data_IF_215492307588
#
_entry.id   IF_215492307588
#
_cell.length_a   1.000
_cell.length_b   1.000
_cell.length_c   1.000
_cell.angle_alpha   90.00
_cell.angle_beta   90.00
_cell.angle_gamma   90.00
#
_symmetry.space_group_name_H-M   'P 1'
#
loop_
_entity.id
_entity.type
_entity.pdbx_description
1 polymer ?
#
# COMPACT_ATOMS: atom_id res chain seq x y z
N UNK A 1 -14.34 37.73 -0.25
CA UNK A 1 -13.02 38.71 0.25
C UNK A 1 -12.63 38.90 -1.05
N UNK A 2 -11.99 40.18 -1.40
CA UNK A 2 -11.11 40.46 -2.71
C UNK A 2 -9.70 40.71 -2.18
N UNK A 3 -8.89 39.92 -2.88
CA UNK A 3 -7.43 39.59 -3.37
C UNK A 3 -6.44 40.48 -2.99
N UNK A 4 -6.75 41.82 -3.42
CA UNK A 4 -6.06 43.13 -2.93
C UNK A 4 -6.26 43.89 -1.52
N UNK A 5 -7.53 42.88 -0.78
CA UNK A 5 -7.62 43.78 0.65
C UNK A 5 -6.63 42.73 1.24
N UNK A 6 -6.81 41.77 1.36
CA UNK A 6 -6.34 40.38 1.94
C UNK A 6 -4.99 40.67 1.69
N UNK A 7 -4.47 41.04 0.55
CA UNK A 7 -2.53 41.99 0.22
C UNK A 7 -2.80 42.89 1.27
N UNK A 8 -3.46 43.75 0.89
CA UNK A 8 -3.20 45.36 2.19
C UNK A 8 -2.69 45.33 3.63
N UNK A 9 -3.71 44.26 3.81
CA UNK A 9 -3.87 43.42 5.10
C UNK A 9 -2.65 42.90 5.87
N UNK A 10 -2.57 41.99 4.78
CA UNK A 10 -1.10 41.03 4.76
C UNK A 10 -0.08 42.03 5.00
N UNK A 11 0.79 42.91 4.21
CA UNK A 11 1.41 44.32 3.83
C UNK A 11 1.74 44.55 5.21
N UNK A 12 0.49 45.42 5.59
CA UNK A 12 0.31 46.07 7.23
C UNK A 12 1.37 45.10 8.30
N UNK A 13 0.46 43.69 8.27
CA UNK A 13 0.54 43.35 9.75
C UNK A 13 2.29 42.51 9.15
N UNK A 14 2.90 42.40 7.93
CA UNK A 14 4.15 42.15 8.24
C UNK A 14 5.45 43.24 8.70
N UNK A 15 4.91 44.60 8.54
CA UNK A 15 5.47 45.38 9.25
C UNK A 15 6.33 45.07 10.75
N UNK A 16 5.44 44.58 11.25
CA UNK A 16 5.59 44.14 12.63
C UNK A 16 6.26 42.72 13.16
N UNK A 17 6.21 41.73 12.01
CA UNK A 17 6.97 40.32 12.05
C UNK A 17 8.91 41.00 11.93
N UNK A 18 9.23 40.77 13.18
CA UNK A 18 10.78 40.95 12.96
C UNK A 18 11.25 39.23 12.89
N UNK A 19 10.58 38.24 13.23
CA UNK A 19 11.07 36.90 13.20
C UNK A 19 9.92 35.86 12.87
N UNK A 20 10.57 34.51 12.97
CA UNK A 20 10.03 33.26 13.11
C UNK A 20 8.78 33.10 13.62
N UNK A 21 9.32 33.27 14.75
CA UNK A 21 7.80 33.12 15.84
C UNK A 21 6.96 33.90 15.56
N UNK A 22 7.26 35.47 15.40
CA UNK A 22 6.18 36.56 15.54
C UNK A 22 4.94 35.93 13.84
N UNK A 23 5.75 35.20 12.91
CA UNK A 23 4.89 34.85 11.65
C UNK A 23 4.38 33.35 12.40
N UNK A 24 4.35 33.10 13.11
CA UNK A 24 3.62 31.92 13.63
C UNK A 24 2.33 31.91 14.23
N UNK A 25 3.02 32.72 15.42
CA UNK A 25 2.03 33.89 16.53
C UNK A 25 0.82 34.09 15.36
N UNK A 26 1.01 35.40 14.48
CA UNK A 26 0.13 35.41 12.80
C UNK A 26 -0.81 34.45 12.84
N UNK A 27 0.16 33.56 12.07
CA UNK A 27 -0.94 32.11 11.61
C UNK A 27 -2.09 32.06 12.70
N UNK A 28 -1.14 31.59 13.78
CA UNK A 28 -2.49 31.01 14.79
C UNK A 28 -3.45 31.81 14.98
N UNK A 29 -3.19 33.32 15.07
CA UNK A 29 -4.13 34.39 15.59
C UNK A 29 -4.92 34.30 14.30
N UNK A 30 -4.29 34.34 13.31
CA UNK A 30 -5.35 34.26 12.14
C UNK A 30 -6.31 33.72 11.77
N UNK A 31 -5.97 32.06 12.11
CA UNK A 31 -6.32 30.90 12.30
C UNK A 31 -7.90 30.79 13.22
N UNK A 32 -6.94 31.41 14.09
CA UNK A 32 -8.40 31.48 15.36
C UNK A 32 -9.48 32.62 14.90
N UNK A 33 -9.13 33.82 14.62
CA UNK A 33 -10.22 34.63 14.59
C UNK A 33 -11.43 34.09 13.17
N UNK A 34 -10.63 33.20 12.25
CA UNK A 34 -11.45 32.55 11.00
C UNK A 34 -12.24 31.65 11.56
N UNK A 35 -11.58 30.69 12.44
CA UNK A 35 -12.35 29.42 13.06
C UNK A 35 -13.53 30.06 13.70
N UNK A 36 -13.34 31.13 14.46
CA UNK A 36 -14.38 31.70 15.33
C UNK A 36 -15.26 32.33 14.91
N UNK A 37 -15.11 33.41 13.66
CA UNK A 37 -16.13 33.65 12.72
C UNK A 37 -17.01 32.95 12.09
N UNK A 38 -16.14 31.80 11.59
CA UNK A 38 -17.11 30.45 10.94
C UNK A 38 -18.10 29.52 11.76
N UNK A 39 -17.88 29.60 12.92
CA UNK A 39 -18.86 29.02 14.42
C UNK A 39 -19.69 30.02 14.70
N UNK A 40 -19.22 31.46 14.50
CA UNK A 40 -20.41 32.08 14.88
C UNK A 40 -21.40 32.43 14.07
N UNK A 41 -20.87 32.36 12.54
CA UNK A 41 -21.90 32.17 11.53
C UNK A 41 -22.85 31.01 11.42
N UNK A 42 -21.97 29.64 11.90
CA UNK A 42 -22.76 28.24 11.44
C UNK A 42 -23.94 28.37 13.49
N UNK A 43 -23.43 29.00 14.23
CA UNK A 43 -24.39 29.21 14.85
C UNK A 43 -25.92 30.25 14.61
N UNK A 44 -25.22 31.53 13.80
CA UNK A 44 -26.44 32.07 13.34
C UNK A 44 -27.03 31.49 12.55
N UNK A 45 -26.61 30.77 11.81
CA UNK A 45 -27.54 29.93 10.65
C UNK A 45 -28.36 28.84 11.54
N UNK A 46 -28.02 28.30 12.60
CA UNK A 46 -28.52 27.34 13.27
C UNK A 46 -30.02 28.03 14.66
N UNK A 47 -29.08 29.29 14.54
CA UNK A 47 -30.28 29.58 15.40
C UNK A 47 -31.46 30.73 14.59
N UNK A 48 -31.36 30.68 13.39
CA UNK A 48 -32.14 31.57 12.46
C UNK A 48 -31.91 33.19 12.20
N UNK A 49 -30.76 33.83 13.19
CA UNK A 49 -31.16 35.12 13.54
C UNK A 49 -29.78 35.47 14.17
N UNK A 50 -28.97 36.70 13.77
CA UNK A 50 -27.72 37.28 14.28
C UNK A 50 -27.81 37.60 15.81
N UNK A 51 -26.31 37.96 16.24
CA UNK A 51 -26.11 38.33 17.54
C UNK A 51 -26.79 39.49 17.70
N UNK A 52 -27.93 39.60 18.77
CA UNK A 52 -28.35 40.93 19.16
C UNK A 52 -29.29 41.36 18.54
N UNK A 53 -30.13 40.64 17.58
CA UNK A 53 -31.03 40.09 16.64
C UNK A 53 -32.30 40.05 16.93
N UNK A 54 -33.12 41.06 17.83
CA UNK A 54 -34.81 40.03 17.93
C UNK A 54 -35.50 38.95 17.22
N UNK A 55 -35.78 37.57 17.94
CA UNK A 55 -36.18 36.77 17.35
C UNK A 55 -37.42 36.03 18.52
N UNK A 56 -38.09 35.20 17.32
CA UNK A 56 -38.96 34.36 18.43
C UNK A 56 -38.74 33.04 18.59
N UNK A 57 -37.23 32.88 18.25
CA UNK A 57 -37.07 31.23 18.44
C UNK A 57 -36.52 31.23 20.09
N UNK A 58 -37.00 30.00 20.59
CA UNK A 58 -37.26 29.39 22.27
C UNK A 58 -35.58 29.31 22.35
N UNK A 59 -34.54 29.00 21.32
CA UNK A 59 -33.20 29.08 21.64
C UNK A 59 -32.54 30.14 21.40
N UNK A 60 -31.47 30.30 22.46
CA UNK A 60 -31.06 31.49 22.46
C UNK A 60 -29.47 31.42 22.31
N UNK A 61 -28.53 32.30 22.19
CA UNK A 61 -27.29 32.30 22.65
C UNK A 61 -26.76 32.25 23.78
N UNK A 62 -25.72 31.39 24.40
CA UNK A 62 -25.56 31.56 26.34
C UNK A 62 -23.97 31.29 25.87
N UNK A 63 -23.57 32.46 25.34
CA UNK A 63 -21.68 32.47 25.34
C UNK A 63 -21.11 31.83 25.00
N UNK A 64 -19.62 31.51 25.26
CA UNK A 64 -18.48 30.38 24.41
C UNK A 64 -18.16 29.40 25.58
N UNK A 65 -17.23 28.70 25.17
CA UNK A 65 -16.65 27.56 25.28
C UNK A 65 -15.09 27.24 25.05
N UNK A 66 -14.25 27.80 26.52
CA UNK A 66 -12.75 27.56 25.52
C UNK A 66 -12.08 26.26 25.39
N UNK A 67 -11.76 26.05 24.07
CA UNK A 67 -11.15 24.47 24.08
C UNK A 67 -9.73 25.42 23.33
N UNK A 68 -8.56 24.09 23.77
CA UNK A 68 -7.35 24.17 23.36
C UNK A 68 -7.16 23.57 21.74
N UNK A 69 -6.94 24.32 20.48
CA UNK A 69 -7.29 23.71 19.61
C UNK A 69 -5.67 23.60 18.90
N UNK A 70 -5.35 21.73 18.60
CA UNK A 70 -3.72 21.84 18.07
C UNK A 70 -3.79 21.80 16.56
N UNK A 71 -3.25 22.49 15.55
CA UNK A 71 -2.64 22.85 14.18
C UNK A 71 -1.46 22.66 14.17
N UNK A 72 -1.47 22.29 12.73
CA UNK A 72 0.27 22.16 12.01
C UNK A 72 0.97 24.00 13.01
N UNK A 73 0.47 24.77 12.87
CA UNK A 73 1.08 26.25 13.40
C UNK A 73 1.58 26.21 14.62
N UNK A 74 0.95 25.16 15.19
CA UNK A 74 1.05 25.61 16.58
C UNK A 74 -0.17 24.96 17.41
N UNK A 75 -0.52 25.37 18.53
CA UNK A 75 -2.01 25.46 19.24
C UNK A 75 -2.10 26.68 19.53
N UNK A 76 -3.46 27.19 19.60
CA UNK A 76 -4.50 28.24 20.46
C UNK A 76 -5.67 27.91 21.28
N UNK A 77 -5.75 28.33 22.06
CA UNK A 77 -7.20 28.59 22.64
C UNK A 77 -8.40 29.31 21.83
N UNK A 78 -9.69 28.70 21.51
CA UNK A 78 -10.34 28.75 20.55
C UNK A 78 -11.59 28.86 21.56
N UNK A 79 -12.47 30.06 20.93
CA UNK A 79 -13.63 30.16 21.98
C UNK A 79 -14.59 29.46 20.92
N UNK A 80 -15.47 28.95 21.24
CA UNK A 80 -16.51 27.55 20.16
C UNK A 80 -17.86 28.25 20.82
N UNK A 81 -18.55 28.93 20.21
CA UNK A 81 -20.39 29.42 20.31
C UNK A 81 -21.18 28.32 20.76
N UNK A 82 -21.95 28.75 21.54
CA UNK A 82 -23.37 27.57 22.60
C UNK A 82 -24.39 28.02 22.33
N UNK A 83 -25.16 27.44 22.18
CA UNK A 83 -26.73 27.29 22.44
C UNK A 83 -26.93 27.37 23.81
N UNK A 84 -28.34 27.87 24.20
CA UNK A 84 -28.94 27.44 25.58
C UNK A 84 -29.59 26.22 25.53
N UNK A 85 -29.74 25.47 24.72
CA UNK A 85 -30.46 23.94 24.60
C UNK A 85 -29.35 23.31 24.08
N UNK A 86 -28.55 23.57 24.09
CA UNK A 86 -27.15 22.57 23.90
C UNK A 86 -27.45 21.69 22.13
N UNK A 87 -28.12 22.39 21.65
CA UNK A 87 -28.92 21.52 19.72
C UNK A 87 -27.92 22.08 18.91
N UNK A 88 -27.17 22.87 19.29
CA UNK A 88 -25.78 23.04 18.00
C UNK A 88 -24.76 22.48 17.83
N UNK A 89 -24.86 21.71 16.70
CA UNK A 89 -24.18 20.60 16.19
C UNK A 89 -22.87 21.57 15.23
N UNK A 90 -21.39 21.98 15.78
CA UNK A 90 -20.90 22.78 14.92
C UNK A 90 -19.76 21.50 13.94
N UNK A 91 -20.14 22.68 12.74
CA UNK A 91 -19.37 21.15 11.62
C UNK A 91 -18.18 21.81 10.73
N UNK A 92 -17.32 22.76 11.46
CA UNK A 92 -16.26 23.20 11.05
C UNK A 92 -15.10 22.53 12.16
N UNK A 93 -15.70 22.76 13.43
CA UNK A 93 -15.26 22.41 14.84
C UNK A 93 -15.64 21.75 16.06
N UNK A 94 -15.78 20.28 15.72
CA UNK A 94 -17.15 19.88 16.13
C UNK A 94 -16.61 19.67 17.81
N UNK A 95 -18.07 19.65 18.76
CA UNK A 95 -18.42 19.26 20.19
C UNK A 95 -16.80 18.35 20.58
N UNK A 96 -15.82 18.76 21.83
CA UNK A 96 -14.86 18.41 22.10
C UNK A 96 -13.68 17.93 21.27
N UNK A 97 -13.82 18.22 19.80
CA UNK A 97 -12.69 18.63 19.11
C UNK A 97 -11.18 19.07 19.13
N UNK A 98 -10.27 18.76 19.39
CA UNK A 98 -9.33 19.73 20.00
C UNK A 98 -7.96 19.91 19.01
N UNK A 99 -8.39 19.47 17.67
CA UNK A 99 -7.47 19.01 16.42
C UNK A 99 -8.09 19.44 15.10
N UNK A 100 -7.69 19.98 14.19
CA UNK A 100 -7.43 19.52 12.70
C UNK A 100 -7.47 18.24 12.10
N UNK A 101 -8.37 17.95 11.51
CA UNK A 101 -8.17 16.64 10.92
C UNK A 101 -7.03 15.97 9.63
N UNK A 102 -6.80 17.28 9.31
CA UNK A 102 -5.12 17.29 8.42
C UNK A 102 -3.86 16.62 9.03
N UNK A 103 -4.15 17.06 10.03
CA UNK A 103 -3.10 16.24 10.82
C UNK A 103 -2.85 14.69 11.18
N UNK A 104 -4.34 14.14 11.13
CA UNK A 104 -4.17 12.13 10.57
C UNK A 104 -3.69 11.91 9.60
N UNK A 105 -4.06 12.38 9.18
CA UNK A 105 -3.20 12.03 7.22
C UNK A 105 -2.13 12.24 7.31
N UNK A 106 -1.57 13.22 8.41
CA UNK A 106 0.37 13.22 8.21
C UNK A 106 0.71 12.12 8.96
N UNK A 107 -0.19 11.82 10.11
CA UNK A 107 0.33 10.54 11.26
C UNK A 107 0.39 9.11 10.30
N UNK A 108 -0.71 9.49 9.59
CA UNK A 108 -0.91 8.05 8.71
C UNK A 108 0.47 8.12 7.62
N UNK A 109 0.60 8.69 7.10
CA UNK A 109 2.04 9.39 5.90
C UNK A 109 3.15 8.83 6.84
N UNK A 110 3.43 9.26 7.78
CA UNK A 110 4.78 8.77 8.61
C UNK A 110 4.74 7.29 8.97
N UNK A 111 3.51 7.21 9.76
CA UNK A 111 3.45 5.75 10.24
C UNK A 111 3.67 4.69 8.46
N UNK A 112 2.70 5.16 7.50
CA UNK A 112 3.38 4.20 6.08
C UNK A 112 4.63 4.31 5.93
N UNK A 113 5.60 5.17 6.03
CA UNK A 113 6.93 5.64 5.71
C UNK A 113 7.60 4.20 6.88
N UNK A 114 7.19 3.75 8.03
CA UNK A 114 7.69 2.53 8.99
C UNK A 114 8.12 2.98 9.75
N UNK A 115 7.71 5.04 10.12
CA UNK A 115 8.28 5.57 11.50
C UNK A 115 7.42 4.66 13.15
N UNK A 116 8.16 4.57 13.56
CA UNK A 116 7.58 4.22 15.45
C UNK A 116 6.78 5.31 16.04
N UNK A 117 5.52 4.94 16.78
CA UNK A 117 4.62 5.47 17.50
C UNK A 117 5.51 6.74 18.11
N UNK A 118 6.52 6.55 18.90
CA UNK A 118 7.36 7.38 19.19
C UNK A 118 8.35 8.26 18.27
N UNK A 119 8.89 7.45 17.49
CA UNK A 119 9.59 8.66 16.29
C UNK A 119 8.65 9.80 15.64
N UNK A 120 7.22 9.22 15.31
CA UNK A 120 5.76 10.45 15.41
C UNK A 120 5.85 11.65 16.02
N UNK A 121 5.80 10.92 17.30
CA UNK A 121 5.26 12.34 18.56
C UNK A 121 6.68 13.09 18.16
N UNK A 122 7.93 12.63 18.49
CA UNK A 122 8.73 13.95 18.06
C UNK A 122 9.20 14.54 16.93
N UNK A 123 8.60 13.61 16.02
CA UNK A 123 8.86 14.54 14.35
C UNK A 123 8.15 15.52 14.84
N UNK A 124 6.67 15.25 15.23
CA UNK A 124 5.32 16.47 15.61
C UNK A 124 5.81 17.79 16.19
N UNK A 125 6.65 17.07 17.78
CA UNK A 125 7.14 18.05 18.55
C UNK A 125 8.11 18.59 17.57
N UNK A 126 9.04 18.11 17.30
CA UNK A 126 9.88 19.34 16.58
C UNK A 126 10.09 19.77 15.58
N UNK A 127 8.61 19.91 14.52
CA UNK A 127 8.04 20.50 13.20
C UNK A 127 7.50 21.16 13.66
N UNK A 128 6.15 20.69 14.36
CA UNK A 128 5.04 21.56 14.71
C UNK A 128 4.88 22.06 16.45
N UNK A 129 5.94 21.67 16.82
CA UNK A 129 5.41 22.49 18.61
C UNK A 129 4.70 21.60 19.29
N UNK A 130 4.24 20.42 18.22
CA UNK A 130 2.46 20.41 18.72
C UNK A 130 3.15 18.93 19.79
N UNK A 131 2.48 18.80 21.15
CA UNK A 131 2.46 18.12 21.80
C UNK A 131 0.75 16.87 21.42
N UNK A 132 1.96 15.82 20.66
CA UNK A 132 0.97 14.39 20.65
C UNK A 132 1.06 13.92 21.44
N UNK A 133 0.03 12.99 22.10
CA UNK A 133 0.18 11.52 22.57
C UNK A 133 0.71 10.42 22.27
N UNK A 134 1.18 9.45 22.43
CA UNK A 134 1.33 7.83 21.31
C UNK A 134 0.07 7.27 21.26
N UNK A 135 -0.88 7.61 22.33
CA UNK A 135 -2.36 7.18 22.31
C UNK A 135 -3.26 7.41 20.91
N UNK A 136 -2.94 8.83 21.15
CA UNK A 136 -3.69 9.67 19.91
C UNK A 136 -3.22 9.17 18.28
N UNK A 137 -1.58 8.32 18.30
CA UNK A 137 -1.12 7.92 16.54
C UNK A 137 -1.98 6.42 17.41
N UNK A 138 -2.01 5.69 17.94
CA UNK A 138 -2.54 4.19 17.97
C UNK A 138 -4.35 4.62 17.93
N UNK A 139 -4.85 5.35 18.31
CA UNK A 139 -6.48 5.66 17.61
C UNK A 139 -6.52 6.02 16.36
N UNK A 140 -5.53 6.74 15.76
CA UNK A 140 -5.71 7.22 14.70
C UNK A 140 -5.35 6.19 13.32
N UNK A 141 -4.81 5.38 14.08
CA UNK A 141 -4.08 4.19 12.85
C UNK A 141 -5.14 3.33 13.24
N UNK A 142 -5.70 3.42 14.49
CA UNK A 142 -6.86 2.48 14.57
C UNK A 142 -7.89 2.53 13.38
N UNK A 143 -8.47 3.26 13.00
CA UNK A 143 -9.35 3.47 12.38
C UNK A 143 -8.57 3.22 10.79
N UNK A 144 -7.66 2.97 10.52
CA UNK A 144 -7.22 2.63 9.34
C UNK A 144 -7.78 0.96 9.12
N UNK A 145 -8.05 0.14 10.33
CA UNK A 145 -8.25 -1.37 10.32
C UNK A 145 -9.69 -1.43 9.45
N UNK A 146 -10.99 -0.35 9.21
CA UNK A 146 -11.92 -0.18 8.88
C UNK A 146 -11.38 -0.24 7.36
N UNK A 147 -10.71 0.22 7.08
CA UNK A 147 -10.61 0.72 5.85
C UNK A 147 -9.56 -0.67 5.24
N UNK A 148 -8.85 -1.27 5.59
CA UNK A 148 -8.28 -2.91 5.43
C UNK A 148 -9.23 -3.49 4.86
N UNK A 149 -10.18 -3.65 6.06
CA UNK A 149 -11.26 -4.63 5.55
C UNK A 149 -12.01 -4.18 4.83
N UNK A 150 -12.49 -3.15 4.58
CA UNK A 150 -13.25 -2.96 2.89
C UNK A 150 -12.55 -2.84 2.04
N UNK A 151 -11.40 -2.37 1.87
CA UNK A 151 -10.38 -2.54 0.73
C UNK A 151 -10.58 -3.97 0.52
N UNK A 152 -9.90 -4.69 1.50
CA UNK A 152 -9.47 -6.25 1.30
C UNK A 152 -11.17 -6.98 0.87
N UNK A 153 -12.36 -6.63 1.18
CA UNK A 153 -13.50 -7.60 0.75
C UNK A 153 -14.43 -6.88 -0.84
N UNK A 154 -13.48 -5.89 -0.75
CA UNK A 154 -13.96 -5.11 -2.56
C UNK A 154 -14.02 -5.80 -3.61
N UNK A 155 -15.17 -6.22 -4.28
CA UNK A 155 -14.95 -6.12 -6.10
C UNK A 155 -14.22 -6.35 -6.74
N UNK A 156 -13.74 -7.31 -7.55
CA UNK A 156 -12.65 -7.36 -8.32
C UNK A 156 -12.87 -7.24 -9.65
N UNK A 157 -11.93 -7.36 -10.53
CA UNK A 157 -12.19 -7.73 -12.33
C UNK A 157 -12.51 -8.76 -12.24
N UNK A 158 -13.38 -9.32 -13.36
CA UNK A 158 -13.64 -10.95 -13.73
C UNK A 158 -12.43 -11.38 -13.92
N UNK A 159 -11.39 -11.29 -14.89
CA UNK A 159 -10.40 -11.02 -15.76
C UNK A 159 -9.09 -10.70 -15.26
N UNK A 160 -7.85 -10.88 -15.07
CA UNK A 160 -6.60 -10.78 -15.03
C UNK A 160 -5.33 -11.72 -15.78
N UNK A 161 -4.82 -10.96 -16.57
CA UNK A 161 -3.98 -11.80 -17.50
C UNK A 161 -2.89 -12.22 -16.73
N UNK A 162 -2.03 -11.56 -16.11
CA UNK A 162 -1.18 -11.72 -14.99
C UNK A 162 -1.12 -11.87 -13.96
N UNK A 163 -1.26 -12.98 -13.01
CA UNK A 163 -0.92 -12.52 -11.32
C UNK A 163 0.37 -12.65 -10.73
N UNK A 164 0.69 -11.89 -9.79
CA UNK A 164 2.28 -12.53 -9.38
C UNK A 164 1.58 -12.86 -7.72
N UNK A 165 1.87 -14.34 -7.42
CA UNK A 165 1.48 -14.52 -5.78
C UNK A 165 2.84 -14.52 -4.78
N UNK A 166 3.10 -13.97 -4.34
CA UNK A 166 4.27 -13.80 -3.40
C UNK A 166 4.18 -13.79 -1.67
N UNK A 167 5.51 -13.98 -0.99
CA UNK A 167 5.22 -13.99 0.58
C UNK A 167 6.75 -12.69 1.24
N UNK A 168 6.24 -11.96 2.01
CA UNK A 168 7.10 -12.04 2.63
C UNK A 168 7.56 -12.05 4.29
N UNK A 169 8.12 -12.83 4.73
CA UNK A 169 8.40 -12.94 6.63
C UNK A 169 8.20 -11.45 7.07
N UNK A 170 7.31 -11.88 7.85
CA UNK A 170 7.47 -10.26 8.89
C UNK A 170 7.46 -11.06 10.90
N UNK A 171 8.30 -10.73 11.85
CA UNK A 171 8.26 -10.42 12.86
C UNK A 171 7.33 -10.53 13.94
N UNK A 172 6.61 -11.35 14.57
CA UNK A 172 5.33 -10.55 15.33
C UNK A 172 5.40 -11.23 16.23
N UNK A 173 5.01 -10.49 17.13
CA UNK A 173 4.79 -10.40 18.83
C UNK A 173 3.25 -11.46 18.91
N UNK A 174 3.40 -12.93 19.48
CA UNK A 174 2.29 -13.44 19.87
C UNK A 174 2.61 -14.49 21.13
N UNK A 175 1.29 -14.09 22.01
CA UNK A 175 1.96 -15.31 23.25
C UNK A 175 3.47 -15.17 24.12
N UNK A 176 3.30 -13.79 24.26
CA UNK A 176 4.87 -13.61 24.38
C UNK A 176 5.91 -14.24 23.87
N UNK A 177 5.86 -14.50 23.10
CA UNK A 177 6.68 -15.86 21.85
C UNK A 177 6.85 -14.32 20.65
N UNK A 178 8.28 -14.72 19.87
CA UNK A 178 8.52 -13.89 18.54
C UNK A 178 8.06 -15.31 17.64
N UNK A 179 7.34 -15.12 16.60
CA UNK A 179 6.92 -15.78 15.57
C UNK A 179 7.02 -15.26 14.72
N UNK A 180 7.58 -16.17 13.89
CA UNK A 180 8.14 -15.52 12.15
C UNK A 180 6.25 -16.17 11.60
N UNK A 181 5.83 -15.33 10.68
CA UNK A 181 4.61 -15.07 10.04
C UNK A 181 4.70 -14.35 8.20
N UNK A 182 4.43 -15.08 7.67
CA UNK A 182 4.29 -14.37 6.31
C UNK A 182 2.81 -13.73 5.90
N UNK A 183 3.55 -12.30 5.16
CA UNK A 183 2.31 -12.06 4.75
C UNK A 183 2.40 -11.89 3.08
N UNK A 184 0.93 -13.20 3.02
CA UNK A 184 1.10 -12.98 1.36
C UNK A 184 0.48 -11.96 0.69
N UNK A 185 0.85 -11.82 -0.67
CA UNK A 185 0.25 -11.09 -1.56
C UNK A 185 -0.25 -11.56 -3.14
N UNK A 186 -0.79 -11.16 -3.53
CA UNK A 186 -1.62 -11.00 -4.45
C UNK A 186 -1.67 -10.11 -5.64
N UNK A 187 -0.51 -9.75 -6.54
CA UNK A 187 -0.78 -8.66 -7.65
C UNK A 187 -0.94 -9.19 -8.88
N UNK A 188 -2.25 -8.44 -9.11
CA UNK A 188 -2.79 -8.70 -10.52
C UNK A 188 -2.16 -7.36 -11.30
N UNK A 189 -2.65 -8.03 -12.95
CA UNK A 189 -2.46 -7.23 -14.05
C UNK A 189 -3.66 -6.82 -14.73
N UNK A 190 -4.51 -6.12 -14.90
CA UNK A 190 -5.46 -6.28 -15.35
C UNK A 190 -5.53 -6.11 -16.94
N UNK A 191 -6.64 -5.58 -17.71
CA UNK A 191 -7.13 -6.12 -19.09
C UNK A 191 -6.22 -5.03 -19.85
N UNK A 192 -6.07 -3.76 -19.60
CA UNK A 192 -5.75 -2.33 -19.80
C UNK A 192 -3.84 -2.37 -19.11
N UNK A 193 -3.62 -3.08 -17.93
CA UNK A 193 -1.79 -3.03 -18.25
C UNK A 193 -1.87 -2.66 -17.01
N UNK A 194 -2.75 -2.33 -16.19
CA UNK A 194 -2.55 -1.88 -14.81
C UNK A 194 -2.33 -2.62 -13.79
N UNK A 195 -1.60 -2.51 -13.10
CA UNK A 195 -1.45 -2.92 -11.79
C UNK A 195 -2.03 -3.18 -11.00
N UNK A 196 -2.65 -3.83 -10.41
CA UNK A 196 -3.71 -3.72 -8.71
C UNK A 196 -3.10 -4.75 -7.94
N UNK A 197 -2.97 -4.49 -6.26
CA UNK A 197 -2.53 -5.49 -5.62
C UNK A 197 -4.15 -5.99 -5.00
N UNK A 198 -4.59 -7.19 -5.12
CA UNK A 198 -5.65 -8.02 -5.18
C UNK A 198 -6.19 -7.99 -3.62
N UNK A 199 -5.11 -8.59 -2.96
CA UNK A 199 -5.14 -8.73 -1.55
C UNK A 199 -4.09 -8.98 -0.96
N UNK A 200 -4.09 -9.44 0.56
CA UNK A 200 -3.15 -9.70 1.31
C UNK A 200 -3.24 -9.73 2.61
N UNK A 201 -3.06 -11.29 3.22
CA UNK A 201 -3.58 -12.36 3.89
C UNK A 201 -2.15 -12.40 4.71
N UNK A 202 -2.42 -12.71 5.92
CA UNK A 202 -1.45 -12.88 7.16
C UNK A 202 -1.59 -14.72 7.19
N UNK A 203 -0.44 -15.52 7.78
CA UNK A 203 -0.57 -16.69 8.68
C UNK A 203 0.71 -17.15 8.93
N UNK A 204 0.51 -17.65 9.98
CA UNK A 204 1.53 -18.60 10.56
C UNK A 204 2.65 -19.78 9.41
N UNK A 205 1.50 -20.79 9.02
CA UNK A 205 1.82 -21.28 8.23
C UNK A 205 2.07 -20.93 6.60
N UNK A 206 3.10 -21.45 5.98
CA UNK A 206 3.48 -21.50 4.55
C UNK A 206 3.10 -22.65 3.84
N UNK A 207 2.00 -23.21 3.31
CA UNK A 207 1.62 -24.09 2.09
C UNK A 207 0.30 -24.33 1.34
N UNK A 208 0.00 -24.53 0.53
CA UNK A 208 -0.83 -24.97 -0.60
C UNK A 208 -2.20 -24.77 -0.16
N UNK A 209 -2.80 -25.55 1.32
CA UNK A 209 -3.61 -25.07 1.73
C UNK A 209 -4.47 -23.83 2.24
N UNK A 210 -3.14 -23.24 2.54
CA UNK A 210 -3.55 -21.46 2.50
C UNK A 210 -3.92 -20.57 1.48
N UNK A 211 -2.87 -21.04 0.16
CA UNK A 211 -3.12 -20.14 -0.95
C UNK A 211 -4.56 -21.06 -1.77
N UNK A 212 -4.84 -22.10 -1.67
CA UNK A 212 -6.37 -22.29 -1.91
C UNK A 212 -7.28 -21.86 -1.47
N UNK A 213 -7.39 -21.15 0.21
CA UNK A 213 -8.18 -20.19 0.79
C UNK A 213 -8.56 -18.73 0.08
N UNK A 214 -7.18 -18.64 -0.11
CA UNK A 214 -6.76 -17.14 -0.95
C UNK A 214 -7.57 -17.26 -2.15
N UNK A 215 -7.12 -18.17 -2.90
CA UNK A 215 -7.58 -18.29 -4.22
C UNK A 215 -9.22 -18.80 -4.01
N UNK A 216 -9.76 -19.25 -3.44
CA UNK A 216 -11.14 -19.45 -3.05
C UNK A 216 -11.49 -17.80 -3.23
N UNK A 217 -11.01 -17.32 -1.94
CA UNK A 217 -11.99 -15.82 -2.06
C UNK A 217 -11.80 -14.99 -2.89
N UNK A 218 -10.41 -14.89 -3.78
CA UNK A 218 -10.20 -14.05 -5.38
C UNK A 218 -11.57 -14.34 -6.14
N UNK A 219 -11.86 -15.80 -5.99
CA UNK A 219 -12.84 -16.08 -7.50
C UNK A 219 -14.63 -15.62 -6.26
N UNK A 220 -14.63 -15.71 -4.86
CA UNK A 220 -15.86 -15.01 -4.05
C UNK A 220 -15.49 -13.33 -4.42
N UNK A 221 -14.99 -13.10 -4.63
CA UNK A 221 -14.62 -10.92 -5.14
C UNK A 221 -14.94 -10.81 -6.66
N UNK A 222 -15.27 -11.80 -7.25
CA UNK A 222 -15.83 -11.60 -8.72
C UNK A 222 -14.49 -12.38 -10.14
N UNK A 223 -13.31 -12.92 -9.14
CA UNK A 223 -12.33 -12.97 -10.25
C UNK A 223 -12.69 -14.21 -10.55
N UNK A 224 -13.51 -14.48 -12.00
CA UNK A 224 -13.26 -16.13 -13.31
C UNK A 224 -12.15 -16.54 -13.18
N UNK A 225 -10.99 -15.65 -14.38
CA UNK A 225 -10.20 -16.40 -14.92
C UNK A 225 -9.07 -15.29 -14.06
N UNK A 226 -7.53 -16.82 -14.29
CA UNK A 226 -6.78 -16.22 -14.67
C UNK A 226 -5.46 -16.60 -15.72
N UNK A 227 -5.16 -15.70 -17.14
CA UNK A 227 -4.43 -16.61 -17.55
C UNK A 227 -2.99 -17.15 -17.38
N UNK A 228 -2.33 -16.25 -16.52
CA UNK A 228 -1.26 -16.70 -16.17
C UNK A 228 -0.62 -16.39 -14.66
N UNK A 229 -0.64 -17.67 -13.78
CA UNK A 229 -0.16 -16.98 -12.07
C UNK A 229 1.38 -17.07 -12.29
N UNK A 230 2.11 -15.99 -12.06
CA UNK A 230 3.11 -15.54 -11.62
C UNK A 230 3.57 -15.87 -10.08
N UNK A 231 4.46 -17.63 -9.41
CA UNK A 231 4.48 -17.83 -8.30
C UNK A 231 5.71 -18.53 -7.95
N UNK A 232 6.31 -18.19 -6.72
CA UNK A 232 7.40 -19.02 -5.90
C UNK A 232 7.31 -20.61 -6.38
N UNK A 233 8.60 -21.18 -5.86
CA UNK A 233 8.47 -23.15 -6.06
C UNK A 233 7.97 -23.45 -5.43
N UNK A 234 6.79 -23.10 -4.16
CA UNK A 234 6.40 -23.84 -3.14
C UNK A 234 5.70 -24.58 -3.83
N UNK A 235 5.94 -26.13 -2.78
CA UNK A 235 5.43 -27.23 -2.99
C UNK A 235 3.94 -27.47 -2.73
N UNK A 236 3.39 -28.16 -3.82
CA UNK A 236 1.53 -27.83 -3.63
C UNK A 236 1.40 -26.74 -4.10
N UNK A 237 1.91 -25.37 -4.33
CA UNK A 237 1.33 -24.79 -4.82
C UNK A 237 0.69 -24.31 -6.65
N UNK A 238 1.01 -24.88 -7.05
CA UNK A 238 0.88 -25.51 -8.55
C UNK A 238 -0.17 -26.48 -8.46
N UNK A 239 -0.76 -26.83 -7.48
CA UNK A 239 -1.82 -27.85 -7.43
C UNK A 239 -2.79 -27.03 -7.02
N UNK A 240 -2.72 -26.03 -5.90
CA UNK A 240 -3.75 -25.00 -5.49
C UNK A 240 -4.59 -24.29 -7.07
N UNK A 241 -3.71 -23.74 -7.42
CA UNK A 241 -3.50 -23.16 -8.24
C UNK A 241 -4.76 -23.67 -9.54
N UNK A 242 -4.39 -24.74 -9.98
CA UNK A 242 -5.11 -25.92 -10.83
C UNK A 242 -6.23 -26.02 -10.49
N UNK A 243 -6.64 -26.45 -9.06
CA UNK A 243 -7.64 -26.76 -8.29
C UNK A 243 -8.68 -25.50 -8.27
N UNK A 244 -8.35 -24.52 -8.49
CA UNK A 244 -9.08 -22.95 -7.91
C UNK A 244 -9.45 -22.19 -9.47
N UNK A 245 -8.39 -22.65 -9.99
CA UNK A 245 -8.60 -21.58 -11.81
C UNK A 245 -7.85 -23.21 -12.73
N UNK A 246 -8.33 -23.64 -13.46
CA UNK A 246 -7.71 -25.18 -13.68
C UNK A 246 -7.49 -24.91 -15.49
N UNK A 247 -7.83 -23.73 -15.46
CA UNK A 247 -7.27 -23.38 -16.90
C UNK A 247 -5.91 -22.39 -16.95
N UNK A 248 -5.66 -21.93 -15.87
CA UNK A 248 -4.36 -20.84 -15.67
C UNK A 248 -3.18 -21.87 -16.08
N UNK A 249 -2.23 -20.80 -16.76
CA UNK A 249 -1.43 -21.54 -17.12
C UNK A 249 -0.07 -20.83 -16.00
N UNK A 250 0.38 -21.96 -15.41
CA UNK A 250 1.63 -21.70 -14.35
C UNK A 250 3.22 -21.04 -14.68
N UNK A 251 3.88 -20.20 -14.27
CA UNK A 251 5.12 -19.69 -14.29
C UNK A 251 5.35 -19.99 -12.97
N UNK A 252 6.87 -20.52 -12.99
CA UNK A 252 7.58 -19.75 -12.04
C UNK A 252 8.59 -19.09 -11.75
N UNK A 253 9.03 -17.72 -10.89
CA UNK A 253 9.55 -17.45 -10.75
C UNK A 253 10.80 -17.34 -11.57
N UNK A 254 11.60 -17.15 -12.23
CA UNK A 254 12.88 -16.98 -12.61
C UNK A 254 13.55 -16.55 -11.97
N UNK A 255 13.19 -15.47 -11.13
CA UNK A 255 14.35 -14.63 -9.93
C UNK A 255 14.28 -15.25 -8.89
N UNK A 256 13.24 -16.08 -8.17
CA UNK A 256 13.39 -16.91 -7.26
C UNK A 256 14.43 -17.94 -7.70
N UNK A 257 13.87 -18.94 -9.05
CA UNK A 257 15.17 -19.81 -9.37
C UNK A 257 16.22 -19.26 -9.14
N UNK A 258 16.54 -18.17 -9.51
CA UNK A 258 18.06 -18.14 -9.78
C UNK A 258 18.69 -17.42 -8.16
N UNK A 259 17.73 -16.91 -7.57
CA UNK A 259 18.31 -16.76 -6.02
C UNK A 259 18.42 -17.95 -5.78
N UNK A 260 17.57 -18.81 -5.52
CA UNK A 260 17.80 -19.70 -4.56
C UNK A 260 19.06 -20.99 -5.57
N UNK A 261 19.55 -20.97 -6.61
CA UNK A 261 20.48 -21.17 -7.20
C UNK A 261 21.62 -20.78 -6.65
N UNK A 262 21.69 -19.79 -6.74
CA UNK A 262 22.81 -18.80 -6.08
C UNK A 262 23.46 -18.76 -4.62
N UNK A 263 22.27 -19.68 -3.50
CA UNK A 263 22.53 -19.30 -2.15
C UNK A 263 23.53 -19.82 -1.76
N UNK A 264 24.38 -20.90 -2.51
CA UNK A 264 25.53 -21.96 -2.23
C UNK A 264 26.26 -21.67 -2.96
N UNK A 265 26.49 -20.70 -3.89
CA UNK A 265 27.16 -20.36 -4.98
C UNK A 265 28.45 -19.70 -4.37
N UNK A 266 30.48 -19.48 -4.45
CA UNK A 266 31.02 -19.32 -4.03
C UNK A 266 31.36 -17.60 -4.87
N UNK A 267 31.76 -16.19 -4.39
CA UNK A 267 31.44 -15.47 -4.91
C UNK A 267 32.67 -15.51 -6.34
N UNK A 268 33.35 -15.95 -6.11
CA UNK A 268 34.21 -16.59 -7.16
C UNK A 268 33.90 -16.89 -8.65
N UNK A 269 32.90 -18.11 -8.26
CA UNK A 269 32.00 -18.37 -9.79
C UNK A 269 30.55 -18.07 -9.74
N UNK A 270 30.13 -16.84 -8.58
CA UNK A 270 29.43 -16.02 -8.96
C UNK A 270 28.77 -15.33 -10.04
N UNK A 271 29.75 -14.84 -10.92
CA UNK A 271 29.67 -14.38 -11.84
C UNK A 271 28.95 -14.76 -13.37
N UNK A 272 30.21 -16.13 -13.55
CA UNK A 272 30.29 -17.29 -14.59
C UNK A 272 28.93 -17.90 -14.73
N UNK A 273 28.41 -18.94 -13.13
CA UNK A 273 27.11 -19.50 -12.76
C UNK A 273 25.97 -18.59 -13.11
N UNK A 274 26.00 -17.14 -13.08
CA UNK A 274 24.93 -16.49 -13.18
C UNK A 274 25.04 -16.20 -14.88
N UNK A 275 26.03 -15.96 -15.32
CA UNK A 275 25.99 -15.98 -16.96
C UNK A 275 25.47 -17.03 -17.83
N UNK A 276 25.70 -18.01 -17.22
CA UNK A 276 25.06 -19.42 -18.10
C UNK A 276 24.05 -19.93 -17.62
N UNK A 277 23.20 -19.30 -16.67
CA UNK A 277 22.03 -19.38 -16.24
C UNK A 277 20.97 -18.61 -16.55
N UNK A 278 21.79 -16.85 -17.09
CA UNK A 278 21.10 -15.91 -17.75
C UNK A 278 20.92 -16.68 -19.55
N UNK A 279 21.96 -17.34 -19.81
CA UNK A 279 21.52 -18.34 -21.11
C UNK A 279 20.01 -19.20 -21.04
N UNK A 280 20.15 -19.63 -20.12
CA UNK A 280 18.99 -20.76 -20.16
C UNK A 280 17.23 -20.00 -20.62
N UNK A 281 16.96 -18.94 -19.70
CA UNK A 281 16.06 -18.03 -19.96
C UNK A 281 15.96 -16.88 -20.78
N UNK A 282 16.81 -16.68 -21.09
CA UNK A 282 16.84 -15.57 -22.21
C UNK A 282 16.91 -15.98 -23.54
N UNK A 283 17.56 -17.54 -23.97
CA UNK A 283 16.83 -18.12 -25.53
C UNK A 283 15.84 -17.92 -25.91
N UNK A 284 15.68 -17.70 -27.31
CA UNK A 284 14.40 -17.79 -28.21
C UNK A 284 13.58 -18.55 -28.09
N UNK A 285 13.81 -20.44 -28.26
CA UNK A 285 13.14 -21.19 -28.34
C UNK A 285 13.48 -22.05 -26.75
N UNK A 286 12.18 -22.94 -26.56
CA UNK A 286 12.63 -23.91 -25.13
C UNK A 286 13.55 -25.53 -25.86
N UNK A 287 13.86 -25.48 -27.30
CA UNK A 287 14.99 -26.48 -27.68
C UNK A 287 15.90 -25.65 -27.19
N UNK A 288 16.28 -24.18 -27.42
CA UNK A 288 17.83 -23.61 -27.17
C UNK A 288 17.73 -23.56 -25.54
N UNK A 289 16.75 -23.60 -24.84
CA UNK A 289 16.81 -23.41 -23.60
C UNK A 289 17.26 -24.62 -22.93
N UNK A 290 16.59 -25.89 -23.24
CA UNK A 290 17.01 -26.71 -22.61
C UNK A 290 18.62 -27.03 -22.93
N UNK A 291 18.89 -26.92 -24.77
CA UNK A 291 20.06 -27.00 -24.66
C UNK A 291 21.19 -26.15 -24.05
N UNK A 292 20.91 -24.89 -23.60
CA UNK A 292 21.22 -24.19 -22.59
C UNK A 292 21.53 -24.58 -21.00
N UNK A 293 20.65 -25.49 -20.96
CA UNK A 293 20.62 -25.96 -19.14
C UNK A 293 21.58 -27.45 -19.86
N UNK A 294 21.19 -28.01 -20.52
CA UNK A 294 22.23 -29.50 -20.58
C UNK A 294 23.15 -29.03 -20.53
N UNK A 295 24.34 -27.90 -21.32
CA UNK A 295 25.51 -27.27 -20.84
C UNK A 295 25.94 -27.01 -19.53
N UNK A 296 24.88 -25.77 -19.34
CA UNK A 296 25.11 -25.72 -17.60
C UNK A 296 25.42 -26.82 -16.99
N UNK A 297 24.47 -28.07 -17.03
CA UNK A 297 24.73 -29.01 -16.41
C UNK A 297 26.02 -30.19 -16.35
N UNK A 298 26.43 -29.56 -17.71
CA UNK A 298 28.09 -30.52 -18.23
C UNK A 298 28.89 -29.73 -17.58
N UNK A 299 28.96 -28.49 -17.22
CA UNK A 299 30.26 -27.75 -16.91
C UNK A 299 30.20 -27.63 -15.44
N UNK A 300 28.72 -27.46 -14.40
CA UNK A 300 28.42 -27.13 -13.38
C UNK A 300 28.04 -28.15 -12.53
N UNK A 301 27.68 -29.60 -12.71
CA UNK A 301 27.15 -30.47 -11.84
C UNK A 301 28.65 -30.70 -10.91
N UNK A 302 29.43 -31.05 -11.69
CA UNK A 302 30.55 -31.65 -10.82
C UNK A 302 30.72 -30.93 -9.41
N UNK A 303 30.69 -29.19 -9.46
CA UNK A 303 30.20 -28.68 -8.45
C UNK A 303 28.88 -28.36 -7.41
N UNK A 304 28.18 -27.80 -7.98
CA UNK A 304 27.03 -27.69 -7.91
C UNK A 304 25.80 -28.27 -8.75
N UNK A 305 25.74 -29.67 -8.37
CA UNK A 305 24.77 -30.65 -8.86
C UNK A 305 23.40 -30.39 -8.63
N UNK A 306 22.78 -29.41 -7.70
CA UNK A 306 21.60 -29.40 -6.94
C UNK A 306 20.65 -28.15 -7.93
N UNK A 307 21.44 -27.51 -8.33
CA UNK A 307 21.28 -26.42 -9.55
C UNK A 307 20.73 -26.87 -10.83
N UNK A 308 21.32 -27.75 -11.37
CA UNK A 308 20.46 -28.08 -12.79
C UNK A 308 19.57 -29.23 -12.16
N UNK A 309 19.52 -30.17 -11.27
CA UNK A 309 18.45 -30.88 -10.83
C UNK A 309 17.03 -30.03 -10.61
N UNK A 310 17.20 -29.07 -9.72
CA UNK A 310 16.33 -28.02 -9.22
C UNK A 310 16.04 -27.27 -10.76
N UNK A 311 16.32 -26.93 -11.55
CA UNK A 311 16.02 -26.55 -12.82
C UNK A 311 15.18 -27.58 -13.48
N UNK A 312 16.13 -28.63 -13.70
CA UNK A 312 14.88 -30.02 -14.67
C UNK A 312 13.78 -30.06 -13.79
N UNK A 313 13.46 -29.93 -12.45
CA UNK A 313 12.19 -31.19 -11.85
C UNK A 313 11.17 -29.42 -11.41
N UNK A 314 11.39 -28.43 -12.31
CA UNK A 314 10.97 -27.37 -11.97
C UNK A 314 9.99 -26.85 -13.50
N UNK A 315 11.48 -27.56 -14.72
CA UNK A 315 10.97 -27.20 -15.92
C UNK A 315 9.76 -27.25 -16.64
N UNK A 316 8.75 -28.01 -16.08
CA UNK A 316 7.36 -28.02 -16.45
C UNK A 316 6.62 -26.57 -16.44
N UNK A 317 6.82 -26.12 -15.37
CA UNK A 317 6.65 -24.84 -14.51
C UNK A 317 7.11 -23.40 -15.12
N UNK A 318 8.42 -23.64 -15.67
CA UNK A 318 9.55 -22.74 -16.16
C UNK A 318 9.22 -22.41 -18.09
N UNK A 319 8.99 -22.96 -18.39
CA UNK A 319 9.17 -22.94 -20.22
C UNK A 319 8.25 -22.78 -20.69
N UNK A 320 7.03 -22.44 -19.23
CA UNK A 320 5.75 -21.35 -20.07
C UNK A 320 6.32 -20.33 -20.42
N UNK A 321 7.29 -19.35 -20.41
CA UNK A 321 7.33 -18.70 -21.20
C UNK A 321 7.80 -18.35 -22.25
N UNK A 322 7.97 -19.73 -22.68
CA UNK A 322 8.67 -19.79 -24.41
C UNK A 322 7.45 -20.16 -25.02
N UNK A 323 6.51 -19.90 -24.74
CA UNK A 323 5.00 -19.89 -25.12
C UNK A 323 4.94 -18.80 -25.99
N UNK A 324 5.46 -17.12 -25.41
CA UNK A 324 5.04 -15.86 -25.27
C UNK A 324 6.15 -15.45 -26.00
N UNK A 325 5.90 -14.83 -26.79
CA UNK A 325 6.75 -13.56 -27.67
C UNK A 325 7.75 -12.81 -26.89
N UNK A 326 8.90 -12.34 -27.06
CA UNK A 326 9.77 -11.98 -26.45
C UNK A 326 9.68 -10.56 -25.48
N UNK A 327 8.40 -9.59 -26.21
CA UNK A 327 8.39 -8.62 -25.81
C UNK A 327 7.28 -8.94 -24.67
N UNK A 328 6.53 -9.94 -24.40
CA UNK A 328 5.68 -10.11 -23.46
C UNK A 328 6.05 -10.82 -22.03
N UNK A 329 7.15 -11.96 -22.87
CA UNK A 329 8.00 -12.46 -21.30
C UNK A 329 8.48 -11.78 -20.32
N UNK A 330 9.24 -10.54 -20.70
CA UNK A 330 9.39 -9.74 -19.56
C UNK A 330 8.52 -8.93 -18.89
N UNK A 331 7.45 -9.21 -19.35
CA UNK A 331 6.35 -8.66 -18.29
C UNK A 331 5.86 -10.16 -17.58
N UNK A 332 5.81 -11.46 -18.10
CA UNK A 332 5.78 -12.66 -16.98
C UNK A 332 6.91 -12.60 -16.27
N UNK A 333 7.81 -12.68 -16.91
CA UNK A 333 9.18 -13.57 -15.92
C UNK A 333 10.23 -11.97 -15.12
N UNK A 334 9.90 -10.94 -15.64
CA UNK A 334 10.53 -9.89 -14.67
C UNK A 334 9.66 -9.17 -13.47
N UNK A 335 9.87 -10.16 -12.58
CA UNK A 335 9.55 -10.10 -11.10
C UNK A 335 9.24 -8.11 -10.88
N UNK A 336 10.10 -7.78 -11.43
CA UNK A 336 9.88 -5.88 -10.95
C UNK A 336 8.21 -5.76 -10.64
N UNK A 337 7.45 -5.72 -11.00
CA UNK A 337 6.18 -5.15 -10.88
C UNK A 337 6.44 -6.13 -8.53
N UNK A 338 6.41 -7.27 -9.05
CA UNK A 338 6.25 -7.83 -7.29
C UNK A 338 7.76 -6.97 -6.74
N UNK A 339 8.69 -7.11 -6.88
CA UNK A 339 10.16 -7.15 -6.55
C UNK A 339 10.03 -5.65 -6.18
N UNK A 340 9.33 -4.23 -7.21
CA UNK A 340 9.17 -2.91 -6.64
C UNK A 340 8.38 -2.93 -5.24
N UNK A 341 6.91 -3.68 -5.31
CA UNK A 341 6.05 -3.83 -4.26
C UNK A 341 6.99 -4.38 -3.08
N UNK A 342 7.62 -5.89 -3.14
CA UNK A 342 8.83 -6.27 -2.34
C UNK A 342 9.34 -5.52 -1.76
N UNK A 343 9.93 -4.40 -2.30
CA UNK A 343 11.34 -3.59 -1.86
C UNK A 343 10.52 -2.31 -0.81
N UNK A 344 9.32 -1.80 -1.60
CA UNK A 344 8.71 -0.83 -0.24
C UNK A 344 8.22 -1.58 0.64
N UNK A 345 7.43 -2.93 1.12
CA UNK A 345 6.93 -3.43 2.27
C UNK A 345 8.40 -3.19 2.68
N UNK A 346 9.37 -3.99 2.07
CA UNK A 346 11.19 -4.40 3.42
C UNK A 346 11.29 -2.95 4.17
N UNK A 347 11.11 -2.03 2.95
CA UNK A 347 11.61 -0.41 3.08
C UNK A 347 10.71 -0.31 4.54
N UNK A 348 9.80 0.15 4.50
CA UNK A 348 8.49 0.15 5.83
C UNK A 348 8.63 -0.64 6.70
N UNK A 349 8.41 -2.14 6.94
CA UNK A 349 8.97 -2.80 7.61
C UNK A 349 10.23 -3.03 8.70
N UNK A 350 11.50 -2.26 7.65
CA UNK A 350 13.11 -2.35 8.26
C UNK A 350 13.22 -1.46 9.81
N UNK A 351 12.06 -0.60 9.94
CA UNK A 351 11.86 0.06 10.67
C UNK A 351 11.49 -0.41 12.26
N UNK A 352 10.76 -1.56 11.87
CA UNK A 352 9.81 -2.27 12.79
C UNK A 352 10.27 -3.49 12.54
N UNK A 353 12.06 -3.83 13.02
CA UNK A 353 11.76 -4.86 13.64
C UNK A 353 11.28 -6.63 14.39
N UNK A 354 10.07 -5.92 15.06
CA UNK A 354 9.34 -6.78 15.91
C UNK A 354 7.61 -5.65 15.63
N UNK A 355 6.64 -6.67 15.42
CA UNK A 355 6.00 -5.77 15.47
C UNK A 355 4.53 -6.58 16.83
N UNK A 356 4.32 -5.36 17.23
CA UNK A 356 2.77 -6.31 18.59
C UNK A 356 1.84 -6.59 18.42
N UNK A 357 1.33 -7.19 17.65
CA UNK A 357 -0.04 -7.77 16.70
C UNK A 357 -0.12 -7.99 15.54
N UNK A 358 -0.64 -8.72 15.18
CA UNK A 358 -0.96 -9.13 13.69
C UNK A 358 -1.37 -7.55 13.25
N UNK A 359 -2.34 -7.76 12.99
CA UNK A 359 -3.09 -6.03 12.97
C UNK A 359 -1.93 -4.62 12.64
N UNK A 360 -1.18 -4.54 13.87
CA UNK A 360 0.00 -3.68 13.85
C UNK A 360 1.10 -3.74 12.31
N UNK A 361 1.30 -4.81 11.86
CA UNK A 361 1.53 -5.63 10.37
C UNK A 361 1.26 -5.02 9.38
N UNK A 362 -0.43 -5.83 8.95
CA UNK A 362 -1.21 -5.51 8.41
C UNK A 362 -1.42 -4.31 8.27
N UNK A 363 -1.66 -3.16 9.26
CA UNK A 363 -1.63 -1.99 8.67
C UNK A 363 -0.67 -0.72 7.96
N UNK A 364 0.80 -1.18 8.54
CA UNK A 364 1.89 -0.59 7.85
C UNK A 364 1.85 -0.81 6.49
N UNK A 365 1.88 -2.35 6.68
CA UNK A 365 1.82 -2.81 5.38
C UNK A 365 0.66 -2.62 4.00
N UNK A 366 -0.81 -2.83 4.24
CA UNK A 366 -1.54 -1.81 3.86
C UNK A 366 -1.20 -0.15 3.26
N UNK A 367 -0.47 0.46 4.48
CA UNK A 367 -0.54 1.86 3.99
C UNK A 367 0.65 2.31 3.28
N UNK A 368 1.46 1.50 3.36
CA UNK A 368 2.88 1.36 2.34
C UNK A 368 2.46 1.22 0.94
N UNK A 369 1.76 -0.11 0.66
CA UNK A 369 0.89 -0.22 -0.28
C UNK A 369 0.54 0.66 -1.20
N UNK A 370 -1.08 1.12 -0.27
CA UNK A 370 -1.67 2.39 -0.94
C UNK A 370 -0.84 3.61 -1.15
N UNK A 371 0.54 3.66 -0.31
CA UNK A 371 1.24 4.97 -0.46
C UNK A 371 2.15 4.82 -1.63
N UNK A 372 2.36 3.31 -2.17
CA UNK A 372 3.29 3.41 -3.57
C UNK A 372 2.00 2.90 -4.96
N UNK A 373 0.96 2.32 -4.50
CA UNK A 373 0.18 2.79 -5.62
C UNK A 373 -0.32 3.92 -6.46
N UNK A 374 -0.09 4.79 -5.75
CA UNK A 374 -0.51 6.32 -6.39
C UNK A 374 0.81 6.75 -7.35
N UNK A 375 1.47 5.78 -7.04
CA UNK A 375 2.51 5.97 -8.70
C UNK A 375 2.09 5.00 -9.96
N UNK A 376 1.15 4.08 -9.49
CA UNK A 376 1.10 3.04 -10.87
C UNK A 376 -0.11 3.70 -11.50
N UNK A 377 0.74 4.72 -12.25
CA UNK A 377 -0.09 5.27 -13.14
C UNK A 377 0.00 5.38 -14.66
N UNK A 378 0.72 4.73 -15.04
CA UNK A 378 0.91 3.82 -16.48
C UNK A 378 0.91 2.56 -16.48
N UNK A 379 0.52 1.84 -17.18
CA UNK A 379 0.72 0.39 -17.80
C UNK A 379 1.57 -0.27 -17.57
N UNK A 380 1.87 -1.12 -17.69
CA UNK A 380 3.49 -2.52 -18.10
C UNK A 380 3.56 -1.86 -19.90
N UNK A 381 4.63 -1.69 -19.48
CA UNK A 381 5.83 -1.32 -21.23
C UNK A 381 5.16 -2.36 -22.28
N UNK A 382 5.09 -1.90 -23.34
CA UNK A 382 4.26 -2.20 -24.45
C UNK A 382 3.27 -3.77 -24.18
N UNK A 383 2.47 -3.27 -23.22
CA UNK A 383 1.08 -4.03 -22.62
C UNK A 383 0.29 -4.08 -23.80
N UNK A 384 0.26 -3.20 -25.08
CA UNK A 384 -1.15 -3.64 -25.86
C UNK A 384 -0.06 -4.42 -26.98
N UNK A 385 0.60 -5.09 -27.37
CA UNK A 385 1.68 -5.95 -27.94
C UNK A 385 1.22 -7.24 -27.45
N UNK A 386 1.51 -6.93 -25.94
CA UNK A 386 0.84 -8.31 -24.83
C UNK A 386 -0.46 -8.78 -24.83
N UNK A 387 -1.59 -7.72 -24.92
CA UNK A 387 -3.03 -8.16 -24.94
C UNK A 387 -3.43 -8.67 -26.18
N UNK A 388 -2.69 -7.83 -27.60
CA UNK A 388 -3.18 -8.60 -28.85
C UNK A 388 -2.82 -10.25 -28.72
N UNK A 389 -1.76 -10.60 -28.40
CA UNK A 389 -1.02 -11.90 -28.46
C UNK A 389 -2.09 -12.75 -27.60
N UNK A 390 -2.25 -12.45 -26.11
CA UNK A 390 -3.49 -13.04 -25.08
C UNK A 390 -5.06 -13.08 -25.87
N UNK A 391 -5.43 -11.91 -26.74
CA UNK A 391 -6.62 -12.26 -27.37
C UNK A 391 -6.46 -13.67 -28.27
N UNK A 392 -5.35 -13.36 -28.78
CA UNK A 392 -4.71 -14.81 -29.77
C UNK A 392 -4.62 -16.03 -29.06
N UNK A 393 -4.08 -15.95 -27.65
CA UNK A 393 -4.11 -17.03 -27.11
C UNK A 393 -5.02 -17.71 -26.26
N UNK A 394 -5.88 -16.70 -25.67
CA UNK A 394 -6.72 -16.94 -24.68
C UNK A 394 -8.35 -16.15 -25.45
N UNK A 395 -8.37 -16.76 -26.80
CA UNK A 395 -9.63 -15.98 -27.45
C UNK A 395 -11.15 -16.37 -26.29
N UNK A 396 -11.30 -17.19 -26.73
CA UNK A 396 -12.74 -18.05 -26.32
C UNK A 396 -12.78 -17.41 -24.39
N UNK A 397 -11.68 -16.83 -23.53
CA UNK A 397 -11.09 -16.85 -22.24
C UNK A 397 -11.13 -14.82 -22.25
N UNK A 398 -11.02 -14.38 -22.96
CA UNK A 398 -11.52 -12.70 -22.58
C UNK A 398 -12.15 -11.95 -23.48
N UNK A 399 -13.21 -13.11 -24.81
CA UNK A 399 -13.39 -11.95 -25.65
C UNK A 399 -14.51 -11.52 -24.87
N UNK A 400 -15.17 -11.55 -24.31
CA UNK A 400 -16.24 -11.43 -23.47
C UNK A 400 -15.56 -9.87 -22.48
N UNK A 401 -15.05 -9.85 -22.21
CA UNK A 401 -14.50 -8.59 -21.32
C UNK A 401 -13.72 -7.87 -21.52
N UNK A 402 -12.99 -7.67 -22.83
CA UNK A 402 -12.16 -6.56 -23.99
C UNK A 402 -12.53 -5.65 -24.53
#
# INVERSE_FOLDING_TARGET
>A
MNRKELEAFAREAAKTLKTEKDLNEFSQMLTKITVEAALNAELDDHLGYERHQSSDNANSRNGYTSKTLKTEDGQFELNTPRDREGSFEPQLVKKGQTRFTSMDDKILSLYAKGMTTREIVATFKEMYNADISPTLISKVTEAVMERVVEWQSRPLDPVYPIVYLDCIVVKIRQDKQVINKAIYLALGVNLEGHKELLGMWLSENEGAKFWLGVLTELQNRGVKDILIACVDGLKGFPDAIGAAFPQTQIQLCIVHMVRNSMKYVPWKDYKAVTADLKRIYQSATEEEALQALDEFESFWSAKYPHISRSWRNHWPNLNTLFRYPEDIRKAIYTTNAIESLNSVIRKAIKKRKLFPTDDSARKVVYLAIMDASKRWTMPIRNWKAALNRFMIEFEDRISDYV
#
